data_IF_075814674151
#
_entry.id   IF_075814674151
#
_cell.length_a   1.000
_cell.length_b   1.000
_cell.length_c   1.000
_cell.angle_alpha   90.00
_cell.angle_beta   90.00
_cell.angle_gamma   90.00
#
_symmetry.space_group_name_H-M   'P 1'
#
loop_
_entity.id
_entity.type
_entity.pdbx_description
1 polymer ?
#
# COMPACT_ATOMS: atom_id res chain seq x y z
N UNK A 1 -7.59 -11.28 7.09
CA UNK A 1 -6.48 -9.75 6.33
C UNK A 1 -7.64 -9.21 5.10
N UNK A 2 -7.17 -8.30 5.43
CA UNK A 2 -7.81 -7.07 4.52
C UNK A 2 -7.48 -6.51 3.31
N UNK A 3 -6.97 -6.34 2.33
CA UNK A 3 -6.10 -5.75 1.38
C UNK A 3 -5.71 -4.45 2.14
N UNK A 4 -6.66 -3.38 2.60
CA UNK A 4 -6.66 -2.47 3.05
C UNK A 4 -5.79 -2.36 4.75
N UNK A 5 -5.61 -3.29 5.19
CA UNK A 5 -5.04 -3.56 6.44
C UNK A 5 -3.47 -3.87 6.25
N UNK A 6 -2.89 -4.14 4.69
CA UNK A 6 -1.82 -4.81 4.23
C UNK A 6 -1.12 -3.69 4.05
N UNK A 7 -1.50 -2.66 2.81
CA UNK A 7 -1.01 -1.45 3.15
C UNK A 7 -0.85 -0.13 4.04
N UNK A 8 -1.65 -0.47 5.19
CA UNK A 8 -2.08 0.60 6.30
C UNK A 8 -0.77 -0.21 7.37
N UNK A 9 -0.78 -1.36 7.33
CA UNK A 9 0.99 -1.52 8.18
C UNK A 9 1.76 -1.29 6.88
N UNK A 10 2.22 -1.40 6.35
CA UNK A 10 3.76 -0.70 5.32
C UNK A 10 3.43 0.55 5.54
N UNK A 11 2.74 1.28 5.20
CA UNK A 11 2.47 2.39 5.78
C UNK A 11 3.40 3.30 6.68
N UNK A 12 2.53 2.58 7.88
CA UNK A 12 3.07 2.84 9.46
C UNK A 12 4.94 2.70 9.72
N UNK A 13 4.88 1.25 9.04
CA UNK A 13 6.24 1.02 9.33
C UNK A 13 7.33 1.76 8.43
N UNK A 14 6.73 2.32 7.37
CA UNK A 14 7.65 3.42 6.68
C UNK A 14 7.60 4.64 6.43
N UNK A 15 6.70 5.16 7.37
CA UNK A 15 6.21 6.46 7.81
C UNK A 15 5.96 7.24 6.74
N UNK A 16 5.01 6.78 6.34
CA UNK A 16 4.12 6.81 5.14
C UNK A 16 2.42 6.99 5.08
N UNK A 17 1.92 7.52 3.92
CA UNK A 17 0.74 7.31 4.11
C UNK A 17 0.20 6.24 2.95
N UNK A 18 -1.62 5.46 3.17
CA UNK A 18 -1.71 4.52 2.06
C UNK A 18 -1.95 4.99 0.95
N UNK A 19 -2.55 6.19 1.04
CA UNK A 19 -2.92 7.60 0.18
C UNK A 19 -1.47 7.46 -0.81
N UNK A 20 -0.41 7.75 -0.36
CA UNK A 20 0.67 8.22 -0.97
C UNK A 20 1.39 6.93 -1.68
N UNK A 21 1.24 6.04 -0.68
CA UNK A 21 1.52 4.59 -1.41
C UNK A 21 1.07 4.66 -2.75
N UNK A 22 -0.24 4.54 -2.33
CA UNK A 22 -1.52 4.21 -3.73
C UNK A 22 -0.99 5.22 -5.25
N UNK A 23 -0.45 6.27 -4.85
CA UNK A 23 -0.12 7.35 -5.77
C UNK A 23 1.18 6.95 -6.40
N UNK A 24 2.13 6.34 -5.59
CA UNK A 24 3.59 6.29 -6.24
C UNK A 24 3.14 4.96 -6.87
N UNK A 25 2.93 3.95 -6.91
CA UNK A 25 2.41 2.32 -7.02
C UNK A 25 1.05 2.92 -8.30
N UNK A 26 0.58 3.61 -8.38
CA UNK A 26 -0.32 3.98 -9.77
C UNK A 26 -1.66 2.71 -9.24
N UNK A 27 -1.85 2.06 -7.91
CA UNK A 27 -3.13 1.39 -7.55
C UNK A 27 -4.32 2.78 -7.34
N UNK A 28 -5.50 2.57 -8.09
CA UNK A 28 -6.66 2.93 -8.20
C UNK A 28 -7.51 2.06 -7.23
N UNK A 29 -6.93 0.80 -6.66
CA UNK A 29 -7.65 0.70 -5.43
C UNK A 29 -6.65 0.11 -4.58
N UNK A 30 -6.42 0.49 -3.21
CA UNK A 30 -5.49 -0.13 -2.08
C UNK A 30 -6.33 -1.41 -1.83
N UNK A 31 -7.66 -1.64 -2.08
CA UNK A 31 -8.01 -3.05 -1.78
C UNK A 31 -8.35 -3.91 -2.91
N UNK A 32 -7.55 -3.50 -3.57
CA UNK A 32 -6.90 -5.10 -4.67
C UNK A 32 -5.46 -5.26 -5.03
N UNK A 33 -4.89 -4.95 -3.78
CA UNK A 33 -3.52 -5.04 -3.40
C UNK A 33 -2.93 -6.45 -3.01
N UNK A 34 -2.25 -7.28 -4.04
CA UNK A 34 -2.53 -9.13 -3.88
C UNK A 34 -1.14 -8.87 -2.80
N UNK A 35 -1.15 -9.60 -1.70
CA UNK A 35 0.25 -10.46 -1.14
C UNK A 35 1.21 -10.62 -2.39
N UNK A 36 2.74 -10.52 -1.92
CA UNK A 36 3.11 -10.77 -3.44
C UNK A 36 3.41 -9.52 -4.35
N UNK A 37 2.28 -8.69 -4.37
CA UNK A 37 2.67 -7.43 -5.47
C UNK A 37 3.88 -6.12 -4.96
N UNK A 38 5.11 -6.05 -4.95
CA UNK A 38 5.79 -5.34 -5.43
C UNK A 38 5.79 -3.81 -5.36
N UNK A 39 5.80 -3.56 -4.11
CA UNK A 39 5.54 -1.56 -3.74
C UNK A 39 6.55 -0.93 -3.63
N UNK A 40 6.53 0.20 -4.61
CA UNK A 40 8.07 1.12 -4.24
C UNK A 40 7.34 1.88 -3.30
N UNK A 41 8.37 2.06 -2.44
CA UNK A 41 8.20 3.27 -1.20
C UNK A 41 9.16 4.40 -1.41
N UNK A 42 9.61 4.70 -2.58
CA UNK A 42 10.81 5.42 -2.40
C UNK A 42 12.10 5.22 -2.76
#
# INVERSE_FOLDING_TARGET
MQPGDTLWKIAIQFGTTVETLARLNDIKNPDLIYPGQVLRLG
#
